data_IF_929888556537
#
_entry.id   IF_929888556537
#
_cell.length_a   1.000
_cell.length_b   1.000
_cell.length_c   1.000
_cell.angle_alpha   90.00
_cell.angle_beta   90.00
_cell.angle_gamma   90.00
#
_symmetry.space_group_name_H-M   'P 1'
#
loop_
_entity.id
_entity.type
_entity.pdbx_description
1 polymer ?
#
# COMPACT_ATOMS: atom_id res chain seq x y z
N UNK A 1 -15.09 -22.52 -11.76
CA UNK A 1 -13.85 -21.75 -10.58
C UNK A 1 -12.65 -20.88 -11.26
N UNK A 2 -13.18 -19.57 -11.21
CA UNK A 2 -12.65 -18.52 -12.09
C UNK A 2 -11.29 -18.51 -11.55
N UNK A 3 -10.49 -18.52 -12.64
CA UNK A 3 -8.90 -18.08 -12.43
C UNK A 3 -8.43 -16.59 -12.01
N UNK A 4 -8.80 -16.23 -10.75
CA UNK A 4 -8.55 -14.94 -10.41
C UNK A 4 -6.82 -14.27 -10.83
N UNK A 5 -6.81 -13.71 -11.57
CA UNK A 5 -5.94 -13.00 -12.42
C UNK A 5 -4.24 -13.37 -11.15
N UNK A 6 -3.21 -13.70 -11.77
CA UNK A 6 -2.15 -13.35 -10.96
C UNK A 6 -1.80 -11.44 -11.15
N UNK A 7 -2.54 -11.31 -10.36
CA UNK A 7 -2.12 -9.36 -10.37
C UNK A 7 -1.74 -9.00 -8.92
N UNK A 8 -0.29 -9.49 -8.77
CA UNK A 8 0.49 -9.49 -8.00
C UNK A 8 0.89 -8.19 -6.87
N UNK A 9 0.74 -7.21 -7.76
CA UNK A 9 0.95 -5.79 -7.47
C UNK A 9 -0.22 -5.16 -6.57
N UNK A 10 -0.33 -4.42 -5.78
CA UNK A 10 -0.92 -3.88 -4.94
C UNK A 10 -1.49 -2.67 -6.27
N UNK A 11 -2.57 -2.86 -6.40
CA UNK A 11 -3.06 -1.81 -7.07
C UNK A 11 -3.42 -0.28 -5.95
N UNK A 12 -2.12 0.39 -6.52
CA UNK A 12 -1.89 1.57 -5.56
C UNK A 12 -3.27 2.00 -5.01
N UNK A 13 -3.57 2.24 -3.32
CA UNK A 13 -4.14 2.79 -2.52
C UNK A 13 -4.65 3.70 -3.34
N UNK A 14 -5.82 4.01 -3.65
CA UNK A 14 -6.80 4.98 -4.05
C UNK A 14 -6.46 6.41 -2.63
N UNK A 15 -5.06 7.09 -2.76
CA UNK A 15 -5.12 8.14 -2.02
C UNK A 15 -6.59 8.91 -2.02
N UNK A 16 -7.54 8.66 -0.72
CA UNK A 16 -8.44 9.20 -0.88
C UNK A 16 -8.37 10.71 -0.91
N UNK A 17 -8.99 11.34 -2.22
CA UNK A 17 -8.69 12.56 -2.65
C UNK A 17 -8.55 13.69 -1.35
N UNK A 18 -8.00 14.41 -1.12
CA UNK A 18 -8.11 15.38 -0.01
C UNK A 18 -9.22 16.18 -0.29
N UNK A 19 -9.44 16.06 0.92
CA UNK A 19 -10.89 16.17 1.22
C UNK A 19 -10.89 17.71 0.70
N UNK A 20 -11.72 18.11 -0.73
CA UNK A 20 -11.75 19.33 -0.68
C UNK A 20 -11.41 20.66 -0.34
N UNK A 21 -10.89 21.73 0.05
CA UNK A 21 -10.97 22.83 1.16
C UNK A 21 -12.24 23.08 1.07
N UNK A 22 -12.90 23.44 1.78
CA UNK A 22 -14.65 23.96 1.70
C UNK A 22 -14.00 25.35 0.77
N UNK A 23 -15.33 25.26 -0.07
CA UNK A 23 -15.31 26.76 -0.91
C UNK A 23 -15.59 27.51 -0.31
N UNK A 24 -15.61 28.02 0.94
CA UNK A 24 -15.78 29.12 1.84
C UNK A 24 -14.79 29.82 1.99
N UNK A 25 -13.49 28.96 2.01
CA UNK A 25 -12.13 29.75 2.23
C UNK A 25 -11.42 30.54 0.64
N UNK A 26 -11.94 30.28 -0.49
CA UNK A 26 -11.27 31.07 -1.57
C UNK A 26 -11.48 32.32 -1.57
N UNK A 27 -12.92 32.73 -1.26
CA UNK A 27 -13.67 33.67 -1.40
C UNK A 27 -12.21 35.12 -0.48
N UNK A 28 -12.04 34.61 0.51
CA UNK A 28 -11.03 35.24 1.44
C UNK A 28 -9.66 35.79 0.28
N UNK A 29 -8.70 35.32 -0.45
CA UNK A 29 -8.04 35.37 -1.12
C UNK A 29 -7.94 36.24 -2.24
N UNK A 30 -8.87 36.75 -3.10
CA UNK A 30 -8.82 37.43 -4.07
C UNK A 30 -8.31 37.37 -4.78
N UNK A 31 -8.62 35.96 -5.67
CA UNK A 31 -7.33 35.69 -6.79
C UNK A 31 -8.45 35.82 -7.68
N UNK A 32 -7.85 36.35 -9.18
CA UNK A 32 -8.86 36.99 -9.77
C UNK A 32 -9.12 35.72 -10.95
N UNK A 33 -10.39 35.68 -11.69
CA UNK A 33 -10.76 34.28 -11.94
C UNK A 33 -10.67 33.97 -13.57
N UNK A 34 -9.27 34.27 -13.89
CA UNK A 34 -9.12 34.07 -15.49
C UNK A 34 -7.87 33.28 -15.61
N UNK A 35 -7.28 32.50 -14.78
CA UNK A 35 -6.40 31.35 -15.11
C UNK A 35 -7.02 29.68 -15.03
N UNK A 36 -8.26 29.87 -14.95
CA UNK A 36 -9.19 28.34 -15.30
C UNK A 36 -8.65 28.02 -16.86
N UNK A 37 -8.96 28.74 -17.49
CA UNK A 37 -8.95 27.73 -19.13
C UNK A 37 -7.77 27.64 -19.76
N UNK A 38 -6.49 28.06 -18.99
CA UNK A 38 -5.06 27.50 -19.62
C UNK A 38 -4.68 25.78 -19.27
N UNK A 39 -5.17 25.52 -18.78
CA UNK A 39 -4.74 24.19 -18.05
C UNK A 39 -5.74 22.73 -18.25
N UNK A 40 -6.98 22.96 -19.59
CA UNK A 40 -7.26 22.17 -20.14
C UNK A 40 -6.22 21.53 -21.53
N UNK A 41 -5.98 22.49 -22.10
CA UNK A 41 -4.80 22.04 -23.32
C UNK A 41 -3.74 21.21 -23.08
N UNK A 42 -3.43 20.74 -21.78
CA UNK A 42 -2.06 19.73 -21.60
C UNK A 42 -2.26 18.64 -21.77
N UNK A 43 -3.25 18.02 -21.59
CA UNK A 43 -3.89 16.37 -21.74
C UNK A 43 -5.07 15.55 -22.63
N UNK A 44 -4.32 15.87 -23.54
CA UNK A 44 -4.60 15.21 -25.12
C UNK A 44 -3.55 13.77 -25.14
N UNK A 45 -3.08 12.99 -24.14
CA UNK A 45 -2.15 12.24 -24.72
C UNK A 45 -2.81 10.71 -24.98
N UNK A 46 -2.20 10.75 -26.36
CA UNK A 46 -2.22 9.41 -27.28
C UNK A 46 -2.96 8.38 -26.74
N UNK A 47 -4.92 8.81 -27.58
CA UNK A 47 -5.58 7.29 -27.39
C UNK A 47 -5.18 6.50 -28.84
N UNK A 48 -4.26 5.19 -27.95
CA UNK A 48 -4.14 4.24 -28.94
C UNK A 48 -4.76 3.44 -29.22
N UNK A 49 -5.24 3.41 -30.59
CA UNK A 49 -6.37 2.50 -31.14
C UNK A 49 -6.25 0.80 -31.09
N UNK A 50 -6.67 0.45 -30.53
CA UNK A 50 -6.73 -0.96 -30.59
C UNK A 50 -7.10 -2.07 -31.73
N UNK A 51 -5.83 -2.70 -31.92
CA UNK A 51 -5.40 -3.19 -32.89
C UNK A 51 -5.96 -5.12 -32.88
N UNK A 52 -7.98 -4.82 -33.24
CA UNK A 52 -8.18 -5.77 -33.81
C UNK A 52 -7.79 -6.67 -34.80
N UNK A 53 -7.61 -7.52 -34.28
CA UNK A 53 -6.51 -8.69 -35.54
C UNK A 53 -7.72 -9.62 -35.88
N UNK A 54 -8.93 -9.34 -36.98
CA UNK A 54 -9.14 -10.26 -37.47
C UNK A 54 -8.44 -11.37 -38.32
N UNK A 55 -8.89 -12.49 -38.34
CA UNK A 55 -8.26 -14.27 -38.91
C UNK A 55 -9.39 -14.36 -39.44
N UNK A 56 -9.64 -13.81 -41.10
CA UNK A 56 -10.63 -14.31 -41.86
C UNK A 56 -9.86 -15.67 -43.31
N UNK A 57 -10.25 -16.42 -43.00
CA UNK A 57 -9.47 -17.98 -43.87
C UNK A 57 -9.89 -17.01 -45.43
N UNK A 58 -8.90 -17.62 -45.90
CA UNK A 58 -8.77 -17.66 -47.64
C UNK A 58 -7.73 -18.55 -47.99
N UNK A 59 -8.19 -19.89 -48.01
CA UNK A 59 -7.72 -21.19 -48.89
C UNK A 59 -7.10 -20.85 -50.30
N UNK A 60 -5.95 -21.39 -50.93
CA UNK A 60 -6.27 -21.93 -52.42
C UNK A 60 -4.68 -21.64 -52.43
N UNK A 61 -3.44 -22.54 -52.28
CA UNK A 61 -2.34 -23.09 -53.06
C UNK A 61 -2.86 -24.49 -53.59
N UNK A 62 -2.30 -25.05 -54.67
CA UNK A 62 -2.37 -25.99 -55.51
C UNK A 62 -1.32 -26.99 -55.20
N UNK A 63 -1.40 -28.60 -54.96
CA UNK A 63 -0.65 -29.44 -55.33
C UNK A 63 0.85 -29.42 -56.04
N UNK A 64 1.53 -29.48 -55.42
CA UNK A 64 2.73 -29.63 -56.66
C UNK A 64 3.85 -30.61 -55.49
N UNK A 65 3.25 -31.79 -56.29
CA UNK A 65 4.48 -32.92 -56.25
C UNK A 65 5.82 -32.97 -55.87
N UNK A 66 6.44 -33.35 -54.92
CA UNK A 66 7.99 -33.17 -55.29
C UNK A 66 8.33 -34.36 -53.88
N UNK A 67 8.27 -35.48 -54.06
CA UNK A 67 9.20 -36.75 -53.66
C UNK A 67 10.32 -36.17 -52.83
N UNK A 68 11.28 -35.74 -51.90
CA UNK A 68 12.12 -35.66 -51.03
C UNK A 68 12.11 -37.09 -49.57
N UNK A 69 12.33 -38.06 -50.06
CA UNK A 69 13.11 -39.29 -49.10
C UNK A 69 13.79 -38.31 -48.36
N UNK A 70 13.81 -37.77 -46.94
CA UNK A 70 14.97 -37.29 -45.93
C UNK A 70 14.51 -38.23 -45.15
N UNK A 71 15.48 -39.53 -44.86
CA UNK A 71 15.28 -39.97 -43.57
C UNK A 71 15.87 -39.13 -42.56
N UNK A 72 14.89 -38.61 -41.50
CA UNK A 72 15.85 -38.10 -40.16
C UNK A 72 16.11 -39.27 -39.19
N UNK A 73 17.06 -39.99 -39.74
CA UNK A 73 17.88 -40.68 -38.77
C UNK A 73 18.54 -40.04 -37.85
N UNK A 74 17.88 -40.64 -36.38
CA UNK A 74 18.28 -39.71 -34.93
C UNK A 74 19.68 -39.32 -34.79
N UNK A 75 19.93 -38.85 -34.16
CA UNK A 75 21.12 -38.11 -33.20
C UNK A 75 20.72 -36.32 -32.35
N UNK A 76 19.10 -36.61 -31.91
CA UNK A 76 19.34 -35.30 -30.74
C UNK A 76 20.45 -34.82 -30.21
N UNK A 77 21.33 -34.58 -30.64
CA UNK A 77 22.67 -34.27 -29.38
C UNK A 77 21.92 -33.17 -28.58
N UNK A 78 21.56 -33.45 -27.53
CA UNK A 78 21.05 -32.92 -26.19
C UNK A 78 22.36 -31.66 -25.61
N UNK A 79 22.28 -30.80 -27.07
CA UNK A 79 22.96 -29.88 -26.45
C UNK A 79 23.23 -28.53 -24.79
N UNK A 80 23.90 -28.87 -24.26
CA UNK A 80 24.13 -28.51 -22.71
C UNK A 80 23.14 -27.19 -22.67
N UNK A 81 23.07 -26.44 -24.01
CA UNK A 81 23.25 -25.34 -24.00
C UNK A 81 21.34 -25.09 -24.62
N UNK A 82 20.42 -25.97 -24.99
CA UNK A 82 18.99 -26.00 -24.85
C UNK A 82 18.53 -26.57 -23.76
N UNK A 83 19.04 -27.58 -23.19
CA UNK A 83 18.79 -27.55 -21.26
C UNK A 83 18.73 -26.73 -20.36
N UNK A 84 20.29 -25.20 -20.35
CA UNK A 84 20.72 -24.09 -19.62
C UNK A 84 19.27 -23.03 -20.07
N UNK A 85 18.64 -23.34 -21.44
CA UNK A 85 18.17 -22.38 -21.61
C UNK A 85 16.51 -22.55 -21.34
N UNK A 86 16.39 -23.92 -21.45
CA UNK A 86 14.76 -24.43 -20.45
C UNK A 86 15.14 -24.07 -18.91
N UNK A 87 15.79 -24.59 -18.12
CA UNK A 87 16.11 -24.03 -17.17
C UNK A 87 16.21 -22.60 -16.20
N UNK A 88 16.47 -22.10 -17.46
CA UNK A 88 16.30 -21.12 -17.39
C UNK A 88 15.52 -19.75 -17.66
N UNK A 89 14.23 -20.37 -18.59
CA UNK A 89 13.26 -19.86 -18.68
C UNK A 89 12.06 -20.30 -17.80
N UNK A 90 12.63 -21.58 -17.24
CA UNK A 90 11.51 -22.30 -16.16
C UNK A 90 11.66 -21.44 -14.93
N UNK A 91 12.88 -20.98 -14.26
CA UNK A 91 12.82 -20.23 -13.47
C UNK A 91 12.06 -18.67 -13.40
N UNK A 92 12.41 -17.80 -14.57
CA UNK A 92 11.60 -16.48 -14.98
C UNK A 92 9.72 -16.70 -15.32
N UNK A 93 9.41 -18.27 -15.31
CA UNK A 93 8.52 -18.49 -15.30
C UNK A 93 7.32 -18.93 -14.02
N UNK A 94 8.19 -19.27 -12.89
CA UNK A 94 7.98 -19.30 -11.75
C UNK A 94 8.33 -18.45 -10.31
N UNK A 95 8.32 -17.22 -10.99
CA UNK A 95 8.58 -16.00 -10.19
C UNK A 95 7.69 -15.76 -9.26
N UNK A 96 7.63 -16.03 -7.92
CA UNK A 96 7.12 -16.49 -7.07
C UNK A 96 6.52 -14.85 -6.60
N UNK A 97 5.38 -14.92 -5.81
CA UNK A 97 4.90 -13.71 -5.65
C UNK A 97 3.90 -13.88 -4.05
N UNK A 98 4.40 -12.88 -3.25
CA UNK A 98 4.05 -12.65 -1.95
C UNK A 98 3.21 -11.57 -1.66
N UNK A 99 1.81 -11.52 -1.73
CA UNK A 99 1.01 -10.60 -1.60
C UNK A 99 0.80 -10.68 0.20
N UNK A 100 1.25 -9.39 0.90
CA UNK A 100 1.24 -9.12 2.29
C UNK A 100 -0.01 -7.91 2.41
N UNK A 101 -0.99 -8.45 3.79
CA UNK A 101 -2.00 -7.41 4.08
C UNK A 101 -2.22 -7.21 5.20
N UNK A 102 -2.53 -6.03 5.72
CA UNK A 102 -2.85 -5.68 6.54
C UNK A 102 -4.17 -5.17 7.04
N UNK A 103 -5.13 -6.22 7.91
CA UNK A 103 -6.54 -5.51 7.94
C UNK A 103 -6.43 -4.34 9.40
N UNK A 104 -6.86 -3.63 9.48
CA UNK A 104 -7.00 -2.86 10.36
C UNK A 104 -8.56 -2.56 11.19
N UNK A 105 -8.31 -2.73 11.90
CA UNK A 105 -10.29 -2.53 12.66
C UNK A 105 -10.38 -1.54 13.86
N UNK A 106 -10.98 -0.64 14.05
CA UNK A 106 -11.20 -0.11 15.46
C UNK A 106 -12.97 -0.44 15.81
N UNK A 107 -12.58 -0.29 17.25
CA UNK A 107 -14.01 -0.30 18.24
C UNK A 107 -13.92 1.18 18.73
N UNK A 108 -14.84 2.39 18.50
CA UNK A 108 -15.99 2.32 17.39
C UNK A 108 -15.12 2.25 15.87
N UNK A 109 -16.00 1.82 14.45
CA UNK A 109 -15.49 1.98 13.19
C UNK A 109 -15.56 3.48 12.98
N UNK A 110 -15.22 3.50 11.86
CA UNK A 110 -15.27 4.87 11.57
C UNK A 110 -14.05 5.66 11.53
N UNK A 111 -12.99 5.26 12.49
CA UNK A 111 -11.68 5.92 12.44
C UNK A 111 -10.58 6.06 11.18
N UNK A 112 -10.08 7.18 11.00
CA UNK A 112 -9.22 7.53 10.22
C UNK A 112 -7.97 7.15 10.56
N UNK A 113 -6.92 6.30 10.08
CA UNK A 113 -6.03 5.02 10.13
C UNK A 113 -4.92 6.45 9.53
N UNK A 114 -3.85 6.07 10.12
CA UNK A 114 -2.52 6.83 9.29
C UNK A 114 -1.40 5.22 9.69
N UNK A 115 -0.77 4.91 8.37
CA UNK A 115 0.21 4.11 8.51
C UNK A 115 1.70 4.57 8.11
N UNK A 116 2.55 4.78 9.01
CA UNK A 116 3.80 5.26 9.00
C UNK A 116 3.75 6.92 8.35
N UNK A 117 2.84 7.86 9.22
CA UNK A 117 2.27 9.03 8.88
C UNK A 117 1.65 9.54 7.58
N UNK A 118 1.26 7.97 6.58
CA UNK A 118 0.55 8.35 5.59
C UNK A 118 -1.09 7.88 5.85
N UNK A 119 -1.71 8.69 5.11
CA UNK A 119 -3.44 8.24 5.89
C UNK A 119 -3.65 7.61 4.50
N UNK A 120 -4.55 6.12 4.80
CA UNK A 120 -5.11 5.21 4.30
C UNK A 120 -6.08 5.00 4.29
N UNK A 121 -6.88 5.58 4.73
CA UNK A 121 -8.75 5.91 4.99
C UNK A 121 -9.20 5.20 6.47
N UNK A 122 -10.46 5.20 6.66
CA UNK A 122 -11.44 5.24 7.77
C UNK A 122 -11.30 3.49 7.87
N UNK A 123 -11.83 3.38 8.88
CA UNK A 123 -11.66 1.66 9.39
C UNK A 123 -13.24 1.05 9.08
N UNK A 124 -13.12 -0.41 9.15
CA UNK A 124 -12.39 -0.97 8.85
C UNK A 124 -11.93 -1.03 7.79
N UNK A 125 -10.43 -1.05 7.45
CA UNK A 125 -9.58 -0.74 6.23
C UNK A 125 -8.40 -2.17 5.76
N UNK A 126 -8.21 -2.19 5.04
CA UNK A 126 -7.08 -3.35 4.36
C UNK A 126 -6.30 -2.35 3.34
N UNK A 127 -5.22 -2.32 4.03
CA UNK A 127 -3.71 -1.94 3.29
C UNK A 127 -2.56 -2.76 3.01
N UNK A 128 -1.73 -2.83 1.95
CA UNK A 128 -0.35 -3.55 1.68
C UNK A 128 0.85 -2.97 2.19
N UNK A 129 1.67 -4.06 2.70
CA UNK A 129 2.98 -3.39 3.24
C UNK A 129 3.84 -4.29 2.40
N UNK A 130 5.36 -4.13 2.51
CA UNK A 130 6.07 -4.80 1.66
C UNK A 130 7.23 -4.66 2.83
N UNK A 131 7.83 -4.38 4.03
CA UNK A 131 8.68 -4.81 4.97
C UNK A 131 7.69 -5.34 6.33
N UNK A 132 8.43 -6.28 6.81
CA UNK A 132 8.57 -6.63 8.21
C UNK A 132 9.02 -5.57 9.09
N UNK A 133 8.71 -5.67 10.44
CA UNK A 133 9.08 -4.52 11.06
C UNK A 133 8.15 -3.71 12.07
N UNK A 134 8.47 -3.32 12.69
CA UNK A 134 8.06 -2.25 14.22
C UNK A 134 7.46 -0.71 12.52
N UNK A 135 5.96 -0.65 12.97
CA UNK A 135 5.18 0.03 11.80
C UNK A 135 4.56 1.12 12.81
N UNK A 136 4.16 2.48 12.52
CA UNK A 136 3.47 3.12 13.69
C UNK A 136 2.08 3.49 12.59
N UNK A 137 1.23 3.17 13.91
CA UNK A 137 0.02 3.15 13.31
C UNK A 137 -0.92 3.92 14.16
N UNK A 138 -1.61 4.98 13.44
CA UNK A 138 -2.27 5.83 14.00
C UNK A 138 -3.70 6.50 13.86
N UNK A 139 -4.55 5.98 15.01
CA UNK A 139 -5.88 6.15 14.63
C UNK A 139 -6.44 7.59 15.26
N UNK A 140 -7.70 8.17 14.60
CA UNK A 140 -8.21 9.69 14.94
C UNK A 140 -9.49 9.31 14.43
N UNK A 141 -10.20 9.80 15.45
CA UNK A 141 -11.74 9.80 16.07
C UNK A 141 -12.18 10.63 16.32
N UNK A 142 -13.50 11.67 16.02
CA UNK A 142 -13.70 12.76 16.71
C UNK A 142 -14.39 12.29 18.01
N UNK A 143 -14.74 12.89 19.02
CA UNK A 143 -14.47 11.99 20.53
C UNK A 143 -14.40 11.42 21.11
N UNK A 144 -12.72 10.84 20.25
CA UNK A 144 -12.00 9.50 20.74
C UNK A 144 -10.35 10.02 21.28
N UNK A 145 -10.01 9.78 21.72
CA UNK A 145 -8.68 9.27 21.82
C UNK A 145 -7.56 9.08 20.23
N UNK A 146 -6.56 9.54 20.18
CA UNK A 146 -5.81 9.80 19.08
C UNK A 146 -4.92 8.41 19.87
N UNK A 147 -5.30 7.64 18.92
CA UNK A 147 -4.68 6.11 19.86
C UNK A 147 -3.20 6.22 18.67
N UNK A 148 -1.97 6.11 19.44
CA UNK A 148 -0.47 5.92 18.47
C UNK A 148 0.16 4.70 18.91
N UNK A 149 0.21 3.58 17.90
CA UNK A 149 0.79 1.97 18.37
C UNK A 149 1.84 2.09 17.68
N UNK A 150 3.30 1.10 17.95
CA UNK A 150 4.23 0.76 17.15
C UNK A 150 3.78 -0.68 17.63
N UNK A 151 3.15 -1.03 16.23
CA UNK A 151 2.85 -2.54 15.84
C UNK A 151 4.11 -3.36 15.61
N UNK A 152 4.55 -4.77 16.12
CA UNK A 152 5.80 -5.25 15.66
C UNK A 152 4.97 -6.60 14.74
N UNK A 153 5.78 -6.21 13.32
CA UNK A 153 5.28 -7.37 12.20
C UNK A 153 6.25 -8.35 12.23
N UNK A 154 6.47 -9.17 12.86
CA UNK A 154 7.48 -10.25 12.55
C UNK A 154 7.47 -11.08 11.73
N UNK A 155 8.11 -11.40 10.62
CA UNK A 155 8.17 -11.93 9.59
C UNK A 155 8.12 -13.37 10.11
N UNK A 156 7.59 -14.50 8.98
CA UNK A 156 7.62 -15.54 8.96
C UNK A 156 9.15 -16.05 8.62
N UNK A 157 8.96 -17.74 9.48
CA UNK A 157 10.57 -17.90 9.39
C UNK A 157 10.98 -18.23 7.53
N UNK A 158 10.01 -18.32 6.72
CA UNK A 158 10.03 -18.12 5.17
C UNK A 158 10.59 -17.32 4.86
N UNK A 159 10.57 -15.86 5.30
CA UNK A 159 10.81 -14.67 5.12
C UNK A 159 12.44 -13.93 6.12
N UNK A 160 12.96 -14.73 6.21
CA UNK A 160 14.35 -14.73 6.68
C UNK A 160 15.40 -15.32 5.73
N UNK A 161 16.18 -13.93 5.50
CA UNK A 161 17.64 -14.43 4.87
C UNK A 161 18.14 -15.72 5.42
N UNK A 162 18.81 -16.55 4.82
CA UNK A 162 18.56 -16.60 3.01
C UNK A 162 17.54 -17.16 2.44
N UNK A 163 16.28 -17.68 3.31
CA UNK A 163 14.97 -18.64 3.27
C UNK A 163 14.52 -17.71 2.44
N UNK A 164 14.18 -16.37 2.44
CA UNK A 164 13.05 -15.71 2.15
C UNK A 164 13.72 -14.95 -0.01
N UNK A 165 14.60 -15.50 -0.03
CA UNK A 165 15.35 -15.59 -1.75
C UNK A 165 14.57 -16.57 -2.23
N UNK A 166 14.26 -18.21 -2.03
CA UNK A 166 13.43 -19.17 -1.99
C UNK A 166 11.83 -18.99 -2.28
N UNK A 167 11.49 -18.44 -0.96
CA UNK A 167 10.25 -18.10 -0.94
C UNK A 167 9.24 -17.06 -1.78
N UNK A 168 9.95 -15.98 -2.32
CA UNK A 168 9.98 -14.91 -3.07
C UNK A 168 10.22 -15.11 -4.39
N UNK A 169 11.57 -15.78 -5.02
CA UNK A 169 11.81 -16.27 -6.39
C UNK A 169 11.37 -17.62 -7.08
N UNK A 170 10.66 -18.85 -5.99
CA UNK A 170 10.67 -20.01 -6.35
C UNK A 170 9.76 -20.52 -5.56
N UNK A 171 8.51 -19.80 -5.27
CA UNK A 171 7.33 -20.23 -4.81
C UNK A 171 6.43 -20.44 -6.07
N UNK A 172 6.20 -21.68 -6.50
CA UNK A 172 5.50 -21.72 -7.88
C UNK A 172 3.68 -21.60 -7.39
N UNK A 173 3.57 -20.90 -6.58
CA UNK A 173 2.03 -20.76 -5.96
C UNK A 173 2.69 -18.97 -4.88
N UNK A 174 0.90 -18.33 -5.07
CA UNK A 174 1.01 -16.95 -4.78
C UNK A 174 0.98 -17.70 -3.29
N UNK A 175 1.63 -16.42 -2.31
CA UNK A 175 1.76 -16.86 -0.91
C UNK A 175 0.86 -15.42 -0.55
N UNK A 176 -0.14 -15.64 0.25
CA UNK A 176 -1.03 -14.65 1.00
C UNK A 176 -0.45 -14.58 2.33
N UNK A 177 -0.19 -13.67 3.17
CA UNK A 177 0.06 -13.04 4.64
C UNK A 177 -0.90 -12.07 4.58
N UNK A 178 -1.90 -12.44 5.47
CA UNK A 178 -2.87 -11.52 6.34
C UNK A 178 -3.02 -11.31 7.67
N UNK A 179 -2.54 -10.24 7.71
CA UNK A 179 -2.64 -10.13 9.12
C UNK A 179 -3.84 -9.27 9.68
N UNK A 180 -4.70 -9.34 10.95
CA UNK A 180 -5.78 -8.47 11.53
C UNK A 180 -4.85 -7.93 12.75
N UNK A 181 -5.33 -6.81 12.41
CA UNK A 181 -5.16 -5.56 13.96
C UNK A 181 -6.52 -5.17 14.60
N UNK A 182 -6.51 -5.25 15.97
CA UNK A 182 -8.16 -4.74 16.28
C UNK A 182 -7.61 -3.69 17.54
N UNK A 183 -8.11 -2.35 17.10
CA UNK A 183 -8.09 -1.52 18.09
C UNK A 183 -9.20 -0.92 19.06
N UNK A 184 -9.39 -0.66 20.37
CA UNK A 184 -10.13 0.02 20.64
C UNK A 184 -9.74 1.62 21.29
N UNK A 185 -10.84 2.40 21.20
CA UNK A 185 -10.50 3.63 20.73
C UNK A 185 -11.31 4.17 22.35
N UNK A 186 -10.56 4.89 23.06
CA UNK A 186 -11.00 5.64 24.48
C UNK A 186 -11.76 6.66 24.08
N UNK A 187 -13.07 7.26 24.63
CA UNK A 187 -13.18 8.49 24.47
C UNK A 187 -12.38 9.75 25.09
N UNK A 188 -12.76 10.65 24.37
CA UNK A 188 -12.09 11.63 24.64
C UNK A 188 -12.49 12.41 25.69
N UNK A 189 -12.29 12.89 27.23
CA UNK A 189 -12.70 13.19 28.07
C UNK A 189 -12.79 15.21 27.80
N UNK A 190 -13.89 15.80 27.27
CA UNK A 190 -13.30 17.18 27.54
C UNK A 190 -13.89 17.71 28.81
N UNK A 191 -12.66 18.47 29.58
CA UNK A 191 -12.59 18.72 30.59
C UNK A 191 -13.98 20.47 30.42
N UNK A 192 -14.99 20.49 31.50
CA UNK A 192 -15.50 21.79 31.35
C UNK A 192 -14.80 23.21 31.69
N UNK A 193 -15.39 23.78 31.02
CA UNK A 193 -14.52 25.66 31.29
C UNK A 193 -13.96 26.07 32.92
N UNK A 194 -14.99 25.29 34.05
CA UNK A 194 -14.84 25.99 35.16
C UNK A 194 -13.68 25.55 35.49
N UNK A 195 -13.51 23.77 35.35
CA UNK A 195 -12.14 22.58 36.04
C UNK A 195 -10.93 23.45 35.14
N UNK A 196 -10.57 24.15 34.00
CA UNK A 196 -9.67 24.69 33.06
C UNK A 196 -9.14 26.36 33.71
N UNK A 197 -10.44 26.91 34.35
CA UNK A 197 -10.27 28.14 35.00
C UNK A 197 -9.32 27.44 36.52
N UNK A 198 -10.12 26.92 37.17
CA UNK A 198 -9.60 26.96 38.73
C UNK A 198 -8.10 26.08 38.59
N UNK A 199 -7.71 25.67 37.36
CA UNK A 199 -6.49 24.72 37.55
C UNK A 199 -5.89 25.98 36.67
N UNK A 200 -6.08 27.05 36.03
CA UNK A 200 -5.26 27.83 35.60
C UNK A 200 -4.64 28.91 36.77
N UNK A 201 -5.80 29.42 37.55
CA UNK A 201 -5.80 29.90 38.71
C UNK A 201 -4.84 29.62 39.80
N UNK A 202 -4.89 28.38 40.11
CA UNK A 202 -4.11 27.63 41.35
C UNK A 202 -2.85 27.59 40.34
N UNK A 203 -2.14 27.42 39.11
CA UNK A 203 -1.01 27.55 38.49
C UNK A 203 -0.44 28.98 38.61
N UNK A 204 -1.36 30.08 38.63
CA UNK A 204 -1.06 31.58 39.07
C UNK A 204 -0.72 31.95 40.31
N UNK A 205 -1.64 31.18 41.16
CA UNK A 205 -1.12 31.50 42.63
C UNK A 205 0.07 30.89 42.52
N UNK A 206 0.73 29.79 42.10
CA UNK A 206 2.02 28.70 42.77
C UNK A 206 2.54 29.68 42.21
N UNK A 207 2.62 30.12 41.00
CA UNK A 207 3.83 30.85 40.40
C UNK A 207 4.01 32.68 41.47
N UNK A 208 2.80 32.86 41.81
CA UNK A 208 3.19 34.15 42.49
C UNK A 208 3.54 33.71 44.18
N UNK A 209 3.86 32.81 44.42
CA UNK A 209 4.28 32.49 45.83
C UNK A 209 5.80 32.36 45.87
N UNK A 210 6.12 33.34 46.49
CA UNK A 210 8.05 33.46 46.47
C UNK A 210 8.60 32.01 47.05
N UNK A 211 9.59 31.46 46.16
CA UNK A 211 10.32 30.40 46.30
C UNK A 211 10.79 30.80 47.79
N UNK A 212 10.87 29.71 49.03
CA UNK A 212 11.19 29.92 50.25
C UNK A 212 13.09 30.04 50.12
N UNK A 213 13.47 31.27 51.02
CA UNK A 213 14.10 31.70 50.77
C UNK A 213 15.53 31.15 51.00
N UNK A 214 15.54 29.84 50.85
CA UNK A 214 16.76 28.14 51.59
C UNK A 214 16.37 27.10 50.63
N UNK A 215 16.03 26.99 49.74
CA UNK A 215 17.00 25.65 48.61
C UNK A 215 18.68 25.84 48.60
N UNK A 216 19.68 26.20 49.11
CA UNK A 216 20.66 25.34 48.08
C UNK A 216 20.68 24.21 48.67
N UNK A 217 21.05 23.24 47.39
CA UNK A 217 21.51 21.57 48.20
C UNK A 217 22.72 22.07 49.27
N UNK A 218 22.67 21.29 50.16
CA UNK A 218 23.79 20.60 51.51
C UNK A 218 23.92 19.11 50.52
N UNK A 219 25.70 19.58 50.10
CA UNK A 219 26.52 18.76 50.01
C UNK A 219 26.51 17.40 48.80
#
# INVERSE_FOLDING_TARGET
MERRGRNCYPSRPEIGRPAGIPAESAEQAGIPAESADRLESRHRVGRSPRMVMEMTAATSISLHDGRRRNSFSGAASRSPLALRIVAAASVLLLSGCVQRRLMIRSDPPGAMVYVDDYQIGATPIATTFTYYGTRKIRLVKDGYQTLTVYERIDPPWYQIPPFDFFSENVAAREIRDMRVLDYQLVPQVVSPPQNLMDRAEELRARSQTPLPPNVMPLN
#
